data_IF_460192584062
#
_entry.id   IF_460192584062
#
_cell.length_a   1.000
_cell.length_b   1.000
_cell.length_c   1.000
_cell.angle_alpha   90.00
_cell.angle_beta   90.00
_cell.angle_gamma   90.00
#
_symmetry.space_group_name_H-M   'P 1'
#
loop_
_entity.id
_entity.type
_entity.pdbx_description
1 polymer ?
#
# COMPACT_ATOMS: atom_id res chain seq x y z
N UNK A 1 10.27 5.12 -6.28
CA UNK A 1 10.77 6.30 -6.75
C UNK A 1 11.23 5.72 -8.20
N UNK A 2 11.72 6.99 -9.43
CA UNK A 2 12.25 6.51 -10.85
C UNK A 2 13.54 6.46 -10.36
N UNK A 3 14.36 5.72 -11.12
CA UNK A 3 15.96 6.55 -11.21
C UNK A 3 15.77 7.27 -12.54
N UNK A 4 16.63 7.75 -13.10
CA UNK A 4 17.35 9.13 -13.98
C UNK A 4 16.44 8.73 -15.23
N UNK A 5 16.76 7.53 -16.01
CA UNK A 5 15.78 7.12 -16.84
C UNK A 5 14.30 7.13 -16.53
N UNK A 6 13.27 7.20 -15.21
CA UNK A 6 12.51 7.30 -15.33
C UNK A 6 11.57 5.61 -15.22
N UNK A 7 12.31 4.67 -14.92
CA UNK A 7 12.01 3.35 -14.63
C UNK A 7 12.38 3.55 -12.86
N UNK A 8 11.45 1.89 -12.50
CA UNK A 8 11.29 2.06 -11.45
C UNK A 8 12.88 1.96 -10.42
N UNK A 9 13.04 2.42 -9.69
CA UNK A 9 14.71 2.20 -8.79
C UNK A 9 14.78 0.55 -8.44
N UNK A 10 13.63 0.49 -7.75
CA UNK A 10 13.16 -1.03 -6.97
C UNK A 10 12.42 -1.41 -7.87
N UNK A 11 12.40 -3.07 -8.09
CA UNK A 11 11.37 -3.19 -9.06
C UNK A 11 10.77 -4.75 -8.50
N UNK A 12 9.57 -5.06 -8.83
CA UNK A 12 9.00 -6.50 -8.37
C UNK A 12 9.50 -7.71 -9.32
N UNK A 13 9.49 -8.56 -8.77
CA UNK A 13 9.89 -9.06 -7.86
C UNK A 13 11.50 -9.39 -6.82
N UNK A 14 12.01 -8.31 -7.87
CA UNK A 14 13.66 -8.33 -7.54
C UNK A 14 14.28 -9.87 -7.52
N UNK A 15 15.23 -9.96 -6.95
CA UNK A 15 16.14 -11.53 -7.03
C UNK A 15 17.20 -11.25 -5.33
N UNK A 16 17.30 -13.30 -5.32
CA UNK A 16 18.07 -13.34 -3.89
C UNK A 16 18.90 -12.73 -3.77
N UNK A 17 20.09 -12.06 -5.04
CA UNK A 17 21.33 -11.37 -4.94
C UNK A 17 20.66 -9.76 -4.56
N UNK A 18 19.48 -9.83 -5.53
CA UNK A 18 19.20 -8.01 -5.35
C UNK A 18 18.01 -7.79 -4.54
N UNK A 19 17.92 -7.84 -3.29
CA UNK A 19 16.24 -8.14 -3.09
C UNK A 19 15.57 -6.53 -2.96
N UNK A 20 14.34 -6.31 -3.09
CA UNK A 20 14.28 -5.49 -3.33
C UNK A 20 13.84 -4.61 -1.67
N UNK A 21 13.94 -3.58 -0.86
CA UNK A 21 14.03 -3.37 0.14
C UNK A 21 12.45 -2.38 0.14
N UNK A 22 11.75 -3.18 1.40
CA UNK A 22 10.82 -2.54 1.41
C UNK A 22 10.16 -2.15 2.94
N UNK A 23 9.45 -1.24 2.54
CA UNK A 23 9.04 0.06 3.70
C UNK A 23 7.34 -0.71 3.97
N UNK A 24 7.69 -1.33 4.98
CA UNK A 24 6.40 -2.37 5.49
C UNK A 24 5.17 -1.81 5.87
N UNK A 25 4.31 -2.32 6.06
CA UNK A 25 2.88 -1.50 7.52
C UNK A 25 3.44 -3.03 8.52
N UNK A 26 2.95 -2.58 9.47
CA UNK A 26 3.14 -3.18 10.99
C UNK A 26 2.79 -4.44 10.66
N UNK A 27 3.59 -5.73 10.91
CA UNK A 27 3.08 -7.66 10.62
C UNK A 27 2.29 -7.66 11.01
N UNK A 28 1.20 -7.19 12.36
CA UNK A 28 -0.14 -7.63 12.94
C UNK A 28 -1.29 -6.71 12.15
N UNK A 29 -0.66 -5.96 11.35
CA UNK A 29 -1.87 -4.86 10.83
C UNK A 29 -2.69 -5.55 9.88
N UNK A 30 -4.01 -5.11 9.65
CA UNK A 30 -4.94 -5.43 8.26
C UNK A 30 -4.31 -5.12 7.08
N UNK A 31 -3.57 -3.98 6.84
CA UNK A 31 -2.61 -3.95 5.35
C UNK A 31 -2.06 -5.07 5.25
N UNK A 32 -0.99 -5.31 6.07
CA UNK A 32 -0.56 -6.40 5.58
C UNK A 32 -0.30 -7.88 5.16
N UNK A 33 -1.56 -8.14 6.38
CA UNK A 33 -2.33 -9.26 6.27
C UNK A 33 -3.14 -9.30 4.86
N UNK A 34 -3.56 -8.22 4.41
CA UNK A 34 -4.51 -8.13 2.73
C UNK A 34 -3.40 -8.47 1.97
N UNK A 35 -2.03 -7.78 1.78
CA UNK A 35 -1.23 -7.67 1.29
C UNK A 35 -0.49 -9.40 1.11
N UNK A 36 0.24 -9.84 2.07
CA UNK A 36 0.70 -11.22 2.54
C UNK A 36 -0.53 -12.42 1.55
N UNK A 37 -1.82 -11.87 1.86
CA UNK A 37 -3.09 -12.82 1.34
C UNK A 37 -3.04 -12.69 0.07
N UNK A 38 -3.04 -11.85 -0.78
CA UNK A 38 -2.90 -11.02 -2.04
C UNK A 38 -1.90 -11.87 -2.66
N UNK A 39 -0.83 -11.60 -2.19
CA UNK A 39 0.61 -12.69 -2.72
C UNK A 39 0.28 -13.86 -2.85
N UNK A 40 -0.23 -14.78 -1.71
CA UNK A 40 -0.33 -16.04 -1.48
C UNK A 40 -1.41 -16.73 -2.31
N UNK A 41 -2.52 -16.21 -2.43
CA UNK A 41 -3.62 -16.46 -3.45
C UNK A 41 -3.46 -16.11 -4.51
N UNK A 42 -2.31 -15.67 -5.33
CA UNK A 42 -1.89 -15.40 -6.53
C UNK A 42 -0.90 -16.10 -7.07
N UNK A 43 0.12 -16.75 -6.33
CA UNK A 43 1.17 -17.04 -6.14
C UNK A 43 2.24 -16.15 -6.93
N UNK A 44 2.60 -15.24 -6.00
CA UNK A 44 3.51 -14.18 -6.40
C UNK A 44 4.30 -13.84 -5.21
N UNK A 45 5.75 -14.35 -5.81
CA UNK A 45 6.49 -14.78 -4.74
C UNK A 45 7.67 -13.45 -5.39
N UNK A 46 7.82 -12.81 -4.04
CA UNK A 46 9.27 -11.55 -3.76
C UNK A 46 9.97 -11.80 -2.84
N UNK A 47 11.22 -11.44 -3.73
CA UNK A 47 12.31 -11.05 -2.89
C UNK A 47 12.49 -9.97 -2.28
N UNK A 48 11.99 -9.38 -0.89
CA UNK A 48 11.83 -8.54 -0.04
C UNK A 48 12.82 -8.26 0.66
N UNK A 49 13.26 -7.34 1.12
CA UNK A 49 14.36 -7.30 2.38
C UNK A 49 13.30 -5.98 3.11
N UNK A 50 12.95 -6.17 4.50
CA UNK A 50 11.78 -5.39 5.09
C UNK A 50 12.94 -4.64 5.81
N UNK A 51 12.98 -3.15 6.00
CA UNK A 51 13.62 -2.46 6.55
C UNK A 51 13.07 -1.11 7.32
N UNK A 52 11.54 -1.29 7.88
CA UNK A 52 10.84 -0.36 8.63
C UNK A 52 9.72 -0.91 8.67
N UNK A 53 8.65 -1.23 9.44
CA UNK A 53 7.98 -1.60 9.93
C UNK A 53 7.46 -0.18 10.40
N UNK A 54 5.90 0.54 9.62
CA UNK A 54 4.89 1.81 9.66
C UNK A 54 3.68 1.00 10.12
N UNK A 55 2.62 2.20 10.50
CA UNK A 55 1.57 1.78 10.77
C UNK A 55 0.92 2.50 10.03
N UNK A 56 1.27 3.70 9.11
CA UNK A 56 0.69 4.67 8.64
C UNK A 56 1.05 5.15 7.31
N UNK A 57 0.20 4.67 5.85
CA UNK A 57 0.33 4.58 4.70
C UNK A 57 1.05 6.12 3.95
N UNK A 58 0.89 7.35 4.91
CA UNK A 58 1.37 8.61 4.79
C UNK A 58 3.29 8.56 5.16
N UNK A 59 3.56 7.89 6.11
CA UNK A 59 4.68 7.84 6.78
C UNK A 59 5.80 7.10 5.81
N UNK A 60 4.60 5.88 5.26
CA UNK A 60 5.17 4.87 4.57
C UNK A 60 5.50 5.50 2.77
N UNK A 61 4.71 6.47 2.34
CA UNK A 61 4.79 7.61 1.39
C UNK A 61 6.18 8.03 1.30
N UNK A 62 6.09 8.92 2.44
CA UNK A 62 7.75 9.78 2.56
C UNK A 62 9.01 9.10 2.57
N UNK A 63 8.70 8.26 3.27
CA UNK A 63 9.95 7.25 3.00
C UNK A 63 10.23 6.55 1.64
N UNK A 64 9.09 6.46 1.00
CA UNK A 64 9.24 5.92 -0.73
C UNK A 64 9.94 7.13 -1.77
N UNK A 65 9.20 7.64 -1.19
CA UNK A 65 9.45 8.99 -2.32
C UNK A 65 11.29 9.92 -1.75
N UNK A 66 11.59 9.58 -0.59
CA UNK A 66 13.22 9.77 -0.44
C UNK A 66 13.55 8.86 -1.09
N UNK A 67 13.51 7.84 -1.33
CA UNK A 67 14.55 6.50 -2.06
C UNK A 67 14.45 5.83 -0.94
N UNK A 68 13.92 5.37 -0.18
CA UNK A 68 14.47 4.17 0.59
C UNK A 68 14.43 3.27 0.72
N UNK A 69 13.26 2.69 -0.32
CA UNK A 69 12.57 1.50 -0.57
C UNK A 69 11.55 1.79 -1.59
N UNK A 70 10.54 0.80 -1.38
CA UNK A 70 9.58 0.27 -1.98
C UNK A 70 8.24 0.16 -1.07
N UNK A 71 6.85 0.49 -1.52
CA UNK A 71 5.66 0.12 -0.28
C UNK A 71 4.26 -0.13 -1.24
N UNK A 72 3.24 -0.39 -0.52
CA UNK A 72 2.09 -0.55 -1.19
C UNK A 72 1.42 0.56 -0.47
N UNK A 73 1.09 1.37 -1.11
CA UNK A 73 0.30 2.45 -1.10
C UNK A 73 -0.87 2.53 -1.57
N UNK A 74 -1.95 3.11 -1.00
CA UNK A 74 -3.17 3.32 -1.44
C UNK A 74 -3.27 4.45 -2.58
N UNK A 75 -4.27 4.11 -3.90
CA UNK A 75 -4.13 4.41 -5.22
C UNK A 75 -4.33 6.18 -4.64
N UNK A 76 -5.45 6.18 -4.00
CA UNK A 76 -5.92 7.96 -3.88
C UNK A 76 -4.35 8.61 -3.28
N UNK A 77 -3.30 8.20 -2.82
CA UNK A 77 -2.50 9.01 -1.92
C UNK A 77 -1.14 9.24 -3.12
N UNK A 78 -1.23 8.11 -4.04
CA UNK A 78 0.08 7.52 -5.13
C UNK A 78 -0.63 8.72 -6.58
N UNK A 79 -1.61 8.41 -7.08
CA UNK A 79 -2.06 8.84 -8.13
C UNK A 79 -1.39 10.37 -8.96
N UNK A 80 -1.47 11.67 -7.79
CA UNK A 80 -0.66 12.79 -8.12
C UNK A 80 0.46 12.27 -8.51
N UNK A 81 1.50 11.77 -7.71
CA UNK A 81 2.82 11.77 -7.24
C UNK A 81 3.49 10.60 -8.71
N UNK A 82 1.92 9.75 -9.28
CA UNK A 82 2.25 9.27 -10.36
C UNK A 82 2.73 10.38 -11.47
N UNK A 83 1.63 10.88 -11.99
CA UNK A 83 1.57 11.80 -13.13
C UNK A 83 2.48 12.74 -12.93
N UNK A 84 3.29 13.29 -11.70
CA UNK A 84 4.15 14.27 -11.99
C UNK A 84 5.80 13.27 -11.67
N UNK A 85 5.88 12.09 -11.80
CA UNK A 85 6.58 11.08 -12.07
C UNK A 85 7.50 11.33 -10.78
N UNK A 86 7.33 12.18 -9.23
CA UNK A 86 8.15 11.73 -8.52
C UNK A 86 7.71 10.24 -7.28
N UNK A 87 6.56 9.35 -7.71
CA UNK A 87 6.60 7.92 -7.73
C UNK A 87 6.41 7.51 -8.88
N UNK A 88 6.90 5.91 -9.02
CA UNK A 88 6.34 5.07 -10.36
C UNK A 88 5.71 3.57 -9.49
N UNK A 89 5.19 3.10 -10.78
CA UNK A 89 4.75 1.31 -10.05
C UNK A 89 6.29 0.55 -10.05
N UNK A 90 6.19 -0.25 -9.27
CA UNK A 90 7.31 -1.07 -9.34
C UNK A 90 7.44 -2.42 -9.68
N UNK A 91 5.74 -2.79 -9.83
CA UNK A 91 5.41 -3.98 -10.77
C UNK A 91 4.35 -3.76 -11.62
N UNK A 92 3.68 -4.57 -12.38
CA UNK A 92 2.07 -4.37 -13.13
C UNK A 92 1.11 -5.10 -12.36
N UNK A 93 0.27 -4.58 -12.99
CA UNK A 93 -1.27 -5.08 -12.16
C UNK A 93 -1.67 -6.18 -11.64
N UNK A 94 -0.18 -7.06 -11.78
CA UNK A 94 -0.65 -8.87 -10.43
C UNK A 94 -0.29 -7.97 -9.25
N UNK A 95 0.74 -7.16 -8.68
CA UNK A 95 1.19 -6.30 -7.91
C UNK A 95 0.36 -5.47 -6.78
N UNK A 96 -1.05 -5.46 -7.50
CA UNK A 96 -2.24 -4.39 -6.49
C UNK A 96 -2.69 -5.15 -6.24
N UNK A 97 -3.09 -4.88 -4.84
CA UNK A 97 -3.88 -5.18 -3.72
C UNK A 97 -5.16 -5.02 -3.99
N UNK A 98 -6.47 -5.15 -4.49
CA UNK A 98 -7.57 -5.47 -4.55
C UNK A 98 -7.99 -5.30 -2.96
N UNK A 99 -8.32 -4.01 -2.28
CA UNK A 99 -8.83 -3.81 -0.73
C UNK A 99 -10.61 -3.65 -0.65
N UNK A 100 -11.35 -4.86 0.13
CA UNK A 100 -12.74 -4.66 0.37
C UNK A 100 -12.69 -3.45 1.74
N UNK A 101 -13.21 -2.49 1.57
CA UNK A 101 -13.29 -2.15 3.28
C UNK A 101 -14.99 -2.58 3.39
N UNK A 102 -14.84 -3.30 4.41
CA UNK A 102 -16.57 -3.41 4.63
C UNK A 102 -16.97 -2.71 6.20
N UNK A 103 -17.51 -2.16 5.99
CA UNK A 103 -17.90 -1.41 7.34
C UNK A 103 -19.22 -1.57 8.47
N UNK A 104 -18.99 -2.62 9.25
CA UNK A 104 -20.14 -3.26 10.02
C UNK A 104 -20.66 -1.79 11.08
N UNK A 105 -22.22 -2.13 10.54
CA UNK A 105 -22.65 -1.19 12.16
C UNK A 105 -23.42 -2.26 12.99
N UNK A 106 -23.13 -2.00 14.44
CA UNK A 106 -24.18 -2.40 14.97
C UNK A 106 -25.77 -2.35 14.87
N UNK A 107 -26.21 -3.49 14.90
CA UNK A 107 -27.46 -2.84 14.61
C UNK A 107 -28.64 -1.70 15.29
N UNK A 108 -27.93 -2.16 16.67
CA UNK A 108 -28.45 -0.96 17.92
C UNK A 108 -28.00 -0.16 18.12
N UNK A 109 -26.99 0.24 17.16
CA UNK A 109 -26.14 1.49 17.10
C UNK A 109 -26.71 3.01 17.14
N UNK A 110 -27.00 3.56 18.56
CA UNK A 110 -27.82 5.22 18.39
C UNK A 110 -26.78 6.08 18.74
N UNK A 111 -25.17 6.35 18.33
CA UNK A 111 -24.65 7.20 18.32
C UNK A 111 -24.56 8.16 17.13
N UNK A 112 -25.28 8.81 17.23
CA UNK A 112 -24.97 10.51 15.87
C UNK A 112 -23.73 10.12 15.95
N UNK A 113 -22.82 10.54 16.50
CA UNK A 113 -21.24 10.50 16.21
C UNK A 113 -20.73 9.33 15.00
N UNK A 114 -21.00 8.08 15.90
CA UNK A 114 -20.77 6.81 14.70
C UNK A 114 -21.44 6.75 13.65
N UNK A 115 -23.03 6.88 13.43
CA UNK A 115 -23.42 7.18 12.00
C UNK A 115 -23.25 8.28 11.29
N UNK A 116 -22.54 9.37 11.87
CA UNK A 116 -21.81 10.80 10.69
C UNK A 116 -20.43 10.03 10.48
N UNK A 117 -19.89 9.39 10.86
CA UNK A 117 -18.87 8.68 10.60
C UNK A 117 -19.16 7.98 9.74
N UNK A 118 -19.66 6.87 9.79
CA UNK A 118 -20.27 5.91 8.90
C UNK A 118 -20.84 6.52 7.45
N UNK A 119 -21.76 7.57 7.82
CA UNK A 119 -22.08 8.04 5.99
C UNK A 119 -20.70 8.89 5.60
N UNK A 120 -19.68 9.38 6.36
CA UNK A 120 -18.87 9.81 5.77
C UNK A 120 -18.14 8.82 4.99
N UNK A 121 -17.35 7.94 6.00
CA UNK A 121 -16.83 6.83 5.16
C UNK A 121 -17.46 6.04 4.23
N UNK A 122 -19.26 6.25 4.01
CA UNK A 122 -19.45 5.68 2.63
C UNK A 122 -19.39 6.52 1.97
N UNK A 123 -19.41 7.83 2.21
CA UNK A 123 -19.55 8.92 0.80
C UNK A 123 -18.10 9.15 0.34
N UNK A 124 -16.99 8.19 1.05
CA UNK A 124 -15.45 8.67 0.70
C UNK A 124 -15.51 7.55 -0.02
N UNK A 125 -16.00 6.84 -0.34
CA UNK A 125 -15.64 5.36 -1.01
C UNK A 125 -16.53 5.31 -2.61
N UNK A 126 -16.93 6.47 -3.07
CA UNK A 126 -17.46 6.91 -4.12
C UNK A 126 -16.54 6.57 -5.78
#
# INVERSE_FOLDING_TARGET
VADDQGHPRFALPGSPEQPVPLIAYHSRGFLQSAIEGHLARNRLTANLLPLNENTQSASIKALVKQGFGMGWLPRRMTEKSEQFGSLVRAGDEGWDVPLEIRLIRLRDTRSDDLLTLWKTLEDGHA
#
